data_IF_730831813987
#
_entry.id   IF_730831813987
#
_cell.length_a   1.000
_cell.length_b   1.000
_cell.length_c   1.000
_cell.angle_alpha   90.00
_cell.angle_beta   90.00
_cell.angle_gamma   90.00
#
_symmetry.space_group_name_H-M   'P 1'
#
loop_
_entity.id
_entity.type
_entity.pdbx_description
1 polymer ?
#
# COMPACT_ATOMS: atom_id res chain seq x y z
N UNK A 1 -15.53 -5.73 6.88
CA UNK A 1 -13.93 -6.73 6.47
C UNK A 1 -13.14 -5.91 5.69
N UNK A 2 -13.98 -5.45 4.63
CA UNK A 2 -12.73 -4.99 3.77
C UNK A 2 -12.21 -3.91 4.10
N UNK A 3 -13.21 -2.46 4.91
CA UNK A 3 -12.43 -1.51 5.16
C UNK A 3 -10.91 -1.91 6.01
N UNK A 4 -10.40 -3.00 6.98
CA UNK A 4 -9.63 -3.49 7.67
C UNK A 4 -8.79 -4.60 6.26
N UNK A 5 -9.31 -5.06 5.09
CA UNK A 5 -7.91 -5.71 4.53
C UNK A 5 -7.21 -4.10 3.58
N UNK A 6 -8.64 -3.18 3.11
CA UNK A 6 -7.96 -2.19 2.65
C UNK A 6 -6.23 -1.51 3.31
N UNK A 7 -7.21 -1.42 4.33
CA UNK A 7 -6.20 -0.81 5.91
C UNK A 7 -4.86 -1.67 5.92
N UNK A 8 -5.01 -2.66 5.87
CA UNK A 8 -4.14 -4.05 6.02
C UNK A 8 -2.85 -3.80 4.86
N UNK A 9 -3.37 -3.75 3.62
CA UNK A 9 -2.26 -3.88 2.27
C UNK A 9 -2.22 -2.73 1.98
N UNK A 10 -2.52 -1.50 2.77
CA UNK A 10 -2.04 -0.10 2.70
C UNK A 10 -0.52 0.29 3.60
N UNK A 11 -1.29 0.23 4.66
CA UNK A 11 0.27 -0.37 5.75
C UNK A 11 1.10 -0.84 5.55
N UNK A 12 1.10 -2.25 5.23
CA UNK A 12 2.03 -2.98 4.59
C UNK A 12 2.45 -2.24 3.50
N UNK A 13 2.28 -1.51 2.94
CA UNK A 13 2.79 -0.83 1.28
C UNK A 13 3.20 0.01 2.11
N UNK A 14 2.71 1.10 3.09
CA UNK A 14 3.95 1.96 3.71
C UNK A 14 4.99 1.29 4.84
N UNK A 15 4.66 0.63 5.60
CA UNK A 15 5.96 0.04 6.27
C UNK A 15 6.91 -1.09 5.08
N UNK A 16 6.89 -1.82 4.11
CA UNK A 16 7.54 -2.16 3.41
C UNK A 16 8.79 -1.03 2.28
N UNK A 17 7.82 -0.08 1.89
CA UNK A 17 8.58 0.73 0.80
C UNK A 17 9.09 1.94 1.60
N UNK A 18 8.44 2.34 2.39
CA UNK A 18 9.01 3.87 3.28
C UNK A 18 9.52 3.47 4.51
N UNK A 19 8.96 2.43 5.23
CA UNK A 19 10.28 2.51 6.28
C UNK A 19 11.36 1.00 6.28
N UNK A 20 10.70 -0.10 6.17
CA UNK A 20 11.62 -1.44 6.69
C UNK A 20 12.45 -2.07 5.44
N UNK A 21 11.70 -1.34 4.29
CA UNK A 21 12.45 -2.33 2.90
C UNK A 21 13.60 -1.34 2.80
N UNK A 22 13.76 0.23 2.50
CA UNK A 22 15.26 0.62 2.21
C UNK A 22 16.61 0.15 2.91
N UNK A 23 16.30 -0.57 4.40
CA UNK A 23 17.39 -1.20 4.93
C UNK A 23 17.50 -2.32 3.57
N UNK A 24 17.08 -2.97 3.45
CA UNK A 24 16.81 -4.71 2.32
C UNK A 24 17.25 -4.24 1.20
N UNK A 25 16.63 -3.39 0.61
CA UNK A 25 16.53 -3.27 -0.67
C UNK A 25 17.76 -2.19 -1.20
N UNK A 26 18.18 -0.81 -0.21
CA UNK A 26 18.93 0.19 -0.40
C UNK A 26 20.49 -0.87 -0.01
N UNK A 27 20.22 -1.53 0.88
CA UNK A 27 21.30 -2.45 1.42
C UNK A 27 21.62 -2.25 2.95
N UNK A 28 22.19 -3.03 3.60
CA UNK A 28 22.53 -2.84 5.03
C UNK A 28 23.90 -1.41 5.38
N UNK A 29 24.03 -2.28 4.20
CA UNK A 29 25.78 -1.34 4.45
C UNK A 29 26.06 0.23 3.87
N UNK A 30 24.40 0.60 2.75
CA UNK A 30 24.34 1.40 2.28
C UNK A 30 24.58 3.25 3.17
N UNK A 31 24.99 4.05 2.62
CA UNK A 31 25.06 5.42 3.54
C UNK A 31 24.06 5.97 4.19
N UNK A 32 24.08 6.01 5.50
CA UNK A 32 22.83 6.52 6.16
C UNK A 32 21.87 7.36 5.38
N UNK A 33 22.16 8.85 4.79
CA UNK A 33 21.81 9.89 4.09
C UNK A 33 20.74 8.78 2.70
N UNK A 34 21.22 7.28 2.33
CA UNK A 34 20.44 6.70 1.25
C UNK A 34 19.19 5.99 1.61
N UNK A 35 19.68 5.12 2.65
CA UNK A 35 18.69 4.35 3.64
C UNK A 35 17.43 4.88 4.05
N UNK A 36 16.70 5.30 3.24
CA UNK A 36 15.25 5.87 3.26
C UNK A 36 13.85 6.02 2.22
N UNK A 37 13.18 6.39 1.85
CA UNK A 37 12.26 6.08 0.54
C UNK A 37 12.73 6.54 -0.42
N UNK A 38 13.79 7.63 -0.46
CA UNK A 38 14.03 8.31 -1.70
C UNK A 38 15.41 7.73 -2.31
N UNK A 39 16.15 6.68 -1.29
CA UNK A 39 17.34 5.82 -1.69
C UNK A 39 16.54 4.81 -2.04
N UNK A 40 15.30 4.73 -1.87
CA UNK A 40 14.82 2.96 -1.73
C UNK A 40 14.20 3.35 -3.68
N UNK A 41 13.89 4.70 -3.84
CA UNK A 41 13.23 5.03 -5.45
C UNK A 41 14.29 5.15 -5.87
N UNK A 42 15.35 5.79 -5.87
CA UNK A 42 16.41 5.55 -6.62
C UNK A 42 17.01 4.45 -7.12
N UNK A 43 17.23 2.92 -6.40
CA UNK A 43 17.33 1.80 -6.45
C UNK A 43 16.32 1.29 -6.96
N UNK A 44 14.89 0.87 -6.79
CA UNK A 44 13.87 0.61 -7.39
C UNK A 44 13.58 1.41 -9.02
N UNK A 45 13.62 2.55 -9.03
CA UNK A 45 13.20 3.27 -10.17
C UNK A 45 11.96 3.73 -9.81
N UNK A 46 11.73 5.31 -10.52
CA UNK A 46 10.50 6.03 -10.40
C UNK A 46 9.29 5.56 -10.73
N UNK A 47 9.54 4.10 -11.70
CA UNK A 47 8.09 3.39 -12.07
C UNK A 47 7.40 2.81 -10.97
N UNK A 48 8.63 2.09 -10.09
CA UNK A 48 7.95 1.49 -8.75
C UNK A 48 7.73 2.15 -7.63
N UNK A 49 8.04 3.21 -7.96
CA UNK A 49 8.06 4.35 -6.58
C UNK A 49 6.55 4.93 -6.98
N UNK A 50 6.01 4.77 -8.42
CA UNK A 50 4.68 5.48 -8.69
C UNK A 50 3.95 4.32 -8.60
N UNK A 51 4.12 3.14 -8.60
CA UNK A 51 2.94 1.85 -7.99
C UNK A 51 3.01 1.69 -7.01
N UNK A 52 3.32 2.11 -6.18
CA UNK A 52 3.50 2.56 -4.46
C UNK A 52 2.61 3.20 -3.93
N UNK A 53 2.70 4.56 -4.01
CA UNK A 53 2.02 5.97 -4.38
C UNK A 53 0.44 5.66 -4.40
N UNK A 54 0.50 5.00 -6.18
CA UNK A 54 -1.16 4.85 -7.08
C UNK A 54 -1.69 4.02 -5.83
N UNK A 55 -1.30 2.67 -5.55
CA UNK A 55 -1.85 1.82 -4.49
C UNK A 55 -2.36 2.25 -3.24
N UNK A 56 -1.26 3.17 -2.95
CA UNK A 56 -1.94 3.72 -1.58
C UNK A 56 -3.12 5.25 -1.44
N UNK A 57 -3.04 5.75 -2.69
CA UNK A 57 -3.91 6.50 -3.14
C UNK A 57 -5.59 5.91 -3.19
N UNK A 58 -5.69 4.83 -4.27
CA UNK A 58 -6.60 3.77 -4.39
C UNK A 58 -7.33 3.32 -2.65
N UNK A 59 -6.26 2.89 -2.28
CA UNK A 59 -6.89 1.98 -0.74
C UNK A 59 -6.90 3.24 -0.23
N UNK A 60 -6.64 4.86 0.01
CA UNK A 60 -7.51 6.12 0.78
C UNK A 60 -8.89 5.98 0.31
N UNK A 61 -8.91 5.97 -1.62
CA UNK A 61 -10.35 6.25 -1.38
C UNK A 61 -11.28 5.25 -0.77
N UNK A 62 -10.76 4.16 -0.90
CA UNK A 62 -11.52 3.00 -0.16
C UNK A 62 -12.05 3.23 0.92
N UNK A 63 -10.75 3.39 2.08
CA UNK A 63 -10.80 3.85 3.52
C UNK A 63 -11.62 5.13 4.06
N UNK A 64 -11.58 6.02 2.62
CA UNK A 64 -12.48 6.98 3.08
C UNK A 64 -13.89 6.75 2.56
N UNK A 65 -14.16 5.99 1.51
CA UNK A 65 -15.81 6.11 0.90
C UNK A 65 -16.09 5.04 2.70
N UNK A 66 -15.55 3.83 2.75
CA UNK A 66 -16.07 3.02 3.82
C UNK A 66 -16.11 3.74 5.02
N UNK A 67 -15.03 4.17 5.68
CA UNK A 67 -14.38 4.95 6.99
C UNK A 67 -15.03 6.29 7.49
N UNK A 68 -15.49 7.08 5.88
CA UNK A 68 -16.17 8.48 6.02
C UNK A 68 -14.65 9.46 6.30
N UNK A 69 -13.73 9.03 6.71
CA UNK A 69 -12.33 9.79 6.84
C UNK A 69 -11.34 8.56 6.16
N UNK A 70 -10.15 9.73 5.86
CA UNK A 70 -8.71 8.68 5.44
C UNK A 70 -8.13 8.20 6.94
N UNK A 71 -8.77 8.87 7.64
CA UNK A 71 -8.25 8.95 9.37
C UNK A 71 -8.82 9.01 9.79
N UNK A 72 -8.96 7.89 11.42
CA UNK A 72 -9.95 7.94 12.23
C UNK A 72 -11.18 7.59 11.98
N UNK A 73 -11.65 6.59 11.25
CA UNK A 73 -12.60 6.41 10.48
C UNK A 73 -13.96 6.46 11.69
N UNK A 74 -14.77 6.28 11.35
CA UNK A 74 -15.97 6.90 12.47
C UNK A 74 -17.54 5.94 11.73
N UNK A 75 -17.48 4.86 11.05
CA UNK A 75 -18.77 3.79 10.34
C UNK A 75 -18.98 2.69 11.12
N UNK A 76 -18.07 2.26 12.04
CA UNK A 76 -18.10 1.50 12.65
C UNK A 76 -19.40 1.51 14.07
N UNK A 77 -20.15 1.36 14.04
CA UNK A 77 -21.05 1.31 14.93
C UNK A 77 -21.80 -0.17 16.37
N UNK A 78 -22.13 0.19 17.16
CA UNK A 78 -22.73 -0.86 17.59
C UNK A 78 -23.89 -1.40 16.78
N UNK A 79 -24.04 -2.87 16.39
CA UNK A 79 -25.01 -3.07 15.54
C UNK A 79 -24.91 -2.96 14.04
N UNK A 80 -23.49 -2.53 13.80
CA UNK A 80 -23.23 -2.60 11.98
C UNK A 80 -22.17 -1.54 11.45
N UNK A 81 -22.43 -1.39 10.30
CA UNK A 81 -22.23 -0.25 9.67
C UNK A 81 -22.97 1.20 9.21
N UNK A 82 -22.27 2.06 9.58
CA UNK A 82 -23.34 3.39 8.89
C UNK A 82 -23.19 3.91 7.96
N UNK A 83 -22.31 3.25 6.60
CA UNK A 83 -22.82 3.45 5.60
C UNK A 83 -22.23 1.79 4.86
N UNK A 84 -23.21 2.48 3.77
CA UNK A 84 -23.24 1.30 2.65
C UNK A 84 -22.43 1.64 1.63
N UNK A 85 -22.06 0.07 0.25
CA UNK A 85 -21.52 0.22 -0.32
C UNK A 85 -22.68 0.14 -1.90
N UNK A 86 -22.65 0.88 -2.74
CA UNK A 86 -23.16 0.87 -3.79
C UNK A 86 -22.74 -0.18 -5.09
N UNK A 87 -23.52 -0.68 -5.90
CA UNK A 87 -23.01 -1.54 -7.36
C UNK A 87 -22.12 -0.65 -8.08
N UNK A 88 -22.03 0.56 -8.17
CA UNK A 88 -21.39 0.91 -9.36
C UNK A 88 -19.75 1.26 -8.51
N UNK A 89 -19.80 1.30 -7.11
CA UNK A 89 -18.83 1.71 -5.98
C UNK A 89 -18.06 0.50 -5.85
N UNK A 90 -19.02 -0.66 -6.07
CA UNK A 90 -18.32 -2.29 -5.75
C UNK A 90 -17.33 -2.60 -6.55
N UNK A 91 -18.39 -2.31 -8.36
CA UNK A 91 -17.29 -2.64 -9.04
C UNK A 91 -16.12 -1.55 -9.63
N UNK A 92 -16.00 -0.62 -8.87
CA UNK A 92 -14.66 0.33 -9.39
C UNK A 92 -13.41 -0.38 -7.98
N UNK A 93 -14.08 -0.48 -7.14
CA UNK A 93 -13.45 -1.27 -5.50
C UNK A 93 -12.62 -2.78 -6.22
N UNK A 94 -13.82 -3.61 -6.88
CA UNK A 94 -13.15 -4.67 -7.48
C UNK A 94 -11.67 -4.31 -8.35
N UNK A 95 -11.63 -3.65 -9.43
CA UNK A 95 -10.86 -3.00 -10.07
C UNK A 95 -9.46 -2.53 -9.34
N UNK A 96 -9.90 -2.11 -8.48
CA UNK A 96 -8.90 -1.71 -7.24
C UNK A 96 -8.10 -2.75 -6.34
N UNK A 97 -8.65 -3.85 -6.37
CA UNK A 97 -7.90 -4.71 -5.44
C UNK A 97 -7.87 -5.49 -6.80
N UNK A 98 -7.88 -5.88 -8.12
CA UNK A 98 -7.38 -6.63 -8.81
C UNK A 98 -5.72 -5.56 -9.04
N UNK A 99 -5.90 -4.47 -9.23
CA UNK A 99 -4.65 -3.48 -9.24
C UNK A 99 -3.74 -3.98 -7.84
N UNK A 100 -3.62 -4.10 -6.47
CA UNK A 100 -3.55 -5.23 -5.11
C UNK A 100 -2.66 -5.98 -5.24
N UNK A 101 -4.03 -6.83 -5.95
CA UNK A 101 -3.37 -8.37 -6.07
C UNK A 101 -1.86 -8.47 -7.33
N UNK A 102 -1.54 -7.68 -8.49
CA UNK A 102 -1.22 -7.27 -9.14
C UNK A 102 0.40 -6.70 -8.53
N UNK A 103 0.32 -5.62 -7.88
CA UNK A 103 1.34 -5.51 -6.92
C UNK A 103 1.25 -5.70 -5.87
N UNK A 104 0.73 -6.73 -5.66
CA UNK A 104 1.65 -7.73 -4.32
C UNK A 104 2.51 -8.78 -5.17
N UNK A 105 2.36 -9.17 -6.04
CA UNK A 105 2.92 -9.93 -7.13
C UNK A 105 4.29 -9.47 -7.52
N UNK A 106 4.19 -8.14 -7.81
CA UNK A 106 5.48 -7.27 -7.79
C UNK A 106 6.44 -7.23 -6.82
N UNK A 107 5.87 -6.80 -5.63
CA UNK A 107 6.35 -6.52 -4.36
C UNK A 107 6.99 -8.25 -4.38
N UNK A 108 6.36 -8.98 -4.68
CA UNK A 108 7.35 -10.36 -4.06
C UNK A 108 8.42 -10.74 -5.19
N UNK A 109 8.52 -9.73 -6.34
CA UNK A 109 9.84 -10.05 -7.22
C UNK A 109 10.81 -8.95 -6.88
N UNK A 110 10.49 -8.13 -6.51
CA UNK A 110 11.35 -7.25 -5.81
C UNK A 110 12.16 -7.57 -4.80
N UNK A 111 11.32 -8.44 -3.52
CA UNK A 111 11.69 -9.01 -2.23
C UNK A 111 12.72 -10.07 -2.93
N UNK A 112 12.51 -11.22 -4.00
CA UNK A 112 13.33 -11.78 -4.72
C UNK A 112 14.44 -11.17 -5.36
N UNK A 113 14.16 -10.71 -6.27
CA UNK A 113 15.22 -10.03 -7.20
C UNK A 113 16.17 -9.28 -6.59
N UNK A 114 16.00 -8.17 -5.57
CA UNK A 114 16.69 -7.29 -4.69
C UNK A 114 17.12 -8.13 -3.09
N UNK A 115 15.91 -8.13 -2.33
CA UNK A 115 16.41 -8.40 -1.26
C UNK A 115 16.98 -9.86 -0.36
N UNK A 116 16.59 -11.10 -1.32
CA UNK A 116 17.18 -12.37 -1.21
C UNK A 116 18.97 -12.32 -2.24
N UNK A 117 19.09 -11.25 -3.03
CA UNK A 117 20.22 -11.55 -3.76
C UNK A 117 21.35 -10.27 -3.03
N UNK A 118 20.96 -9.68 -2.07
CA UNK A 118 21.56 -8.39 -1.88
C UNK A 118 22.60 -9.38 -0.37
#
# INVERSE_FOLDING_TARGET
ELLYSTFFTADHTVHFYALGGPDFVVGPDAPKAERNILGLIQKVGLEAGKKVIKLRALAQEIIQKLGGKKIHQVTSLPGGVSVGLGKEERDKFRAYADYFVEFGKFTFQVFEDIVLKN
#
